data_IF_064064834462
#
_entry.id   IF_064064834462
#
_cell.length_a   1.000
_cell.length_b   1.000
_cell.length_c   1.000
_cell.angle_alpha   90.00
_cell.angle_beta   90.00
_cell.angle_gamma   90.00
#
_symmetry.space_group_name_H-M   'P 1'
#
loop_
_entity.id
_entity.type
_entity.pdbx_description
1 polymer ?
#
# COMPACT_ATOMS: atom_id res chain seq x y z
N UNK A 1 19.76 -0.32 -16.97
CA UNK A 1 19.71 -0.59 -15.87
C UNK A 1 18.46 -1.30 -14.55
N UNK A 2 18.84 -2.37 -14.50
CA UNK A 2 17.81 -2.89 -13.84
C UNK A 2 17.15 -2.70 -12.67
N UNK A 3 16.43 -1.91 -11.93
CA UNK A 3 15.48 -1.74 -10.58
C UNK A 3 15.81 -2.80 -10.01
N UNK A 4 16.81 -3.03 -8.89
CA UNK A 4 16.97 -4.36 -8.70
C UNK A 4 15.92 -4.09 -7.19
N UNK A 5 14.92 -4.69 -6.64
CA UNK A 5 13.80 -4.64 -5.79
C UNK A 5 14.66 -5.75 -5.11
N UNK A 6 15.67 -5.41 -4.25
CA UNK A 6 16.29 -6.42 -3.03
C UNK A 6 14.89 -7.06 -1.95
N UNK A 7 14.11 -6.59 -1.78
CA UNK A 7 13.17 -6.81 -0.66
C UNK A 7 11.99 -7.62 -0.69
N UNK A 8 11.66 -7.47 -2.51
CA UNK A 8 10.21 -8.30 -2.91
C UNK A 8 10.78 -9.20 -4.11
N UNK A 9 10.64 -10.19 -4.46
CA UNK A 9 10.98 -11.13 -5.46
C UNK A 9 9.63 -10.47 -6.30
N UNK A 10 9.96 -9.89 -7.51
CA UNK A 10 8.91 -9.42 -8.56
C UNK A 10 9.29 -9.85 -9.74
N UNK A 11 7.95 -10.62 -10.68
CA UNK A 11 8.45 -11.44 -12.20
C UNK A 11 9.03 -9.87 -12.71
N UNK A 12 10.05 -10.47 -13.44
CA UNK A 12 11.51 -9.58 -14.11
C UNK A 12 10.65 -8.70 -15.01
N UNK A 13 9.14 -8.92 -15.92
CA UNK A 13 8.56 -8.27 -16.74
C UNK A 13 7.69 -6.81 -15.93
N UNK A 14 8.02 -6.68 -14.97
CA UNK A 14 7.40 -5.88 -13.96
C UNK A 14 8.55 -4.66 -14.20
N UNK A 15 9.61 -4.55 -14.41
CA UNK A 15 10.62 -4.42 -14.41
C UNK A 15 10.41 -3.57 -15.83
N UNK A 16 9.90 -3.78 -16.83
CA UNK A 16 9.83 -3.67 -18.14
C UNK A 16 8.78 -2.98 -18.74
N UNK A 17 7.53 -3.41 -17.55
CA UNK A 17 6.45 -2.23 -18.37
C UNK A 17 6.43 -0.56 -18.34
N UNK A 18 5.87 -0.24 -19.52
CA UNK A 18 5.88 0.80 -19.22
C UNK A 18 4.82 1.88 -18.60
N UNK A 19 4.49 2.96 -18.05
CA UNK A 19 3.85 3.50 -17.11
C UNK A 19 2.07 3.21 -17.43
N UNK A 20 2.15 3.32 -18.74
CA UNK A 20 0.52 2.87 -19.33
C UNK A 20 0.00 1.09 -19.52
N UNK A 21 1.05 0.55 -19.40
CA UNK A 21 0.75 -1.09 -19.16
C UNK A 21 0.73 -1.02 -17.61
N UNK A 22 1.43 -1.02 -16.78
CA UNK A 22 1.26 -0.65 -15.38
C UNK A 22 -0.07 0.01 -15.09
N UNK A 23 -0.77 1.00 -15.76
CA UNK A 23 -1.68 1.64 -15.37
C UNK A 23 -2.99 0.78 -15.78
N UNK A 24 -3.01 -0.03 -16.88
CA UNK A 24 -4.20 -1.11 -17.52
C UNK A 24 -3.96 -2.22 -16.19
N UNK A 25 -2.69 -2.67 -16.05
CA UNK A 25 -2.84 -3.80 -15.03
C UNK A 25 -3.17 -3.70 -13.59
N UNK A 26 -2.74 -2.28 -12.91
CA UNK A 26 -3.46 -2.19 -11.87
C UNK A 26 -4.90 -2.10 -11.29
N UNK A 27 -5.56 -1.56 -13.09
CA UNK A 27 -6.89 -1.16 -13.35
C UNK A 27 -7.64 -2.72 -13.33
N UNK A 28 -6.98 -3.81 -14.25
CA UNK A 28 -7.32 -5.04 -13.95
C UNK A 28 -7.54 -5.62 -13.26
N UNK A 29 -6.39 -5.40 -12.43
CA UNK A 29 -6.46 -6.19 -10.55
C UNK A 29 -7.51 -5.34 -9.93
N UNK A 30 -7.69 -4.26 -10.04
CA UNK A 30 -8.52 -3.68 -9.24
C UNK A 30 -10.34 -4.24 -9.35
N UNK A 31 -10.07 -4.20 -10.75
CA UNK A 31 -11.91 -4.42 -11.31
C UNK A 31 -11.89 -5.67 -11.03
N UNK A 32 -11.10 -6.97 -11.01
CA UNK A 32 -10.75 -8.35 -10.45
C UNK A 32 -11.02 -8.94 -8.98
N UNK A 33 -10.38 -7.71 -7.80
CA UNK A 33 -11.01 -7.91 -6.85
C UNK A 33 -11.84 -7.05 -5.76
N UNK A 34 -12.43 -6.20 -6.88
CA UNK A 34 -13.64 -5.53 -6.29
C UNK A 34 -12.99 -4.92 -5.16
N UNK A 35 -14.61 -4.51 -4.14
CA UNK A 35 -14.37 -4.29 -2.80
C UNK A 35 -13.29 -5.03 -1.99
N UNK A 36 -13.18 -5.91 -2.17
CA UNK A 36 -11.97 -7.44 -1.33
C UNK A 36 -10.89 -6.32 -0.87
N UNK A 37 -10.31 -5.33 -2.05
CA UNK A 37 -9.13 -4.52 -1.67
C UNK A 37 -9.40 -3.05 -1.63
N UNK A 38 -8.53 -2.55 -0.84
CA UNK A 38 -8.58 -1.27 -0.49
C UNK A 38 -7.46 -0.20 -0.51
N UNK A 39 -6.87 0.65 -1.09
CA UNK A 39 -5.41 1.43 -1.20
C UNK A 39 -5.51 2.60 -0.33
N UNK A 40 -4.38 2.37 0.49
CA UNK A 40 -4.36 3.53 1.97
C UNK A 40 -3.45 4.58 1.07
N UNK A 41 -3.55 5.90 0.65
CA UNK A 41 -1.81 6.45 0.66
C UNK A 41 -1.19 7.38 1.64
N UNK A 42 -0.71 7.83 1.84
CA UNK A 42 -0.07 8.28 2.97
C UNK A 42 0.04 10.05 1.94
N UNK A 43 -0.03 11.16 2.73
CA UNK A 43 0.18 12.45 2.02
C UNK A 43 1.48 12.74 1.27
N UNK A 44 2.99 11.99 1.46
CA UNK A 44 3.68 12.18 1.21
C UNK A 44 4.07 11.32 0.06
N UNK A 45 2.93 9.97 -0.37
CA UNK A 45 3.32 9.44 -1.99
C UNK A 45 3.43 10.47 -2.84
N UNK A 46 4.05 9.71 -3.73
CA UNK A 46 4.08 10.39 -5.07
C UNK A 46 2.84 10.20 -5.61
N UNK A 47 2.69 11.16 -6.93
CA UNK A 47 1.28 11.04 -7.50
C UNK A 47 0.94 9.93 -8.64
N UNK A 48 2.38 9.01 -8.71
CA UNK A 48 2.00 7.94 -9.55
C UNK A 48 1.57 6.93 -8.82
N UNK A 49 1.57 7.15 -7.12
CA UNK A 49 1.39 5.70 -6.54
C UNK A 49 -0.44 6.50 -5.90
N UNK A 50 -0.44 7.68 -5.58
CA UNK A 50 -2.15 8.41 -5.27
C UNK A 50 -2.93 8.35 -6.05
N UNK A 51 -2.65 8.55 -7.45
CA UNK A 51 -3.48 8.44 -8.28
C UNK A 51 -4.46 6.84 -8.08
N UNK A 52 -3.81 5.68 -7.60
CA UNK A 52 -4.69 4.29 -7.15
C UNK A 52 -5.41 4.35 -6.00
N UNK A 53 -4.82 5.15 -4.79
CA UNK A 53 -5.51 5.70 -3.80
C UNK A 53 -6.95 5.55 -3.99
N UNK A 54 -7.63 4.75 -2.71
CA UNK A 54 -9.00 5.02 -2.56
C UNK A 54 -9.33 6.11 -1.44
N UNK A 55 -8.07 6.43 -0.35
CA UNK A 55 -8.57 7.17 0.22
C UNK A 55 -6.43 7.86 0.74
N UNK A 56 -6.73 9.12 0.83
CA UNK A 56 -5.64 10.17 0.78
C UNK A 56 -5.72 10.83 2.44
N UNK A 57 -4.55 10.20 3.19
CA UNK A 57 -4.73 11.10 4.93
C UNK A 57 -3.11 10.90 5.45
N UNK A 58 -3.06 11.51 5.98
CA UNK A 58 -2.36 11.38 7.67
C UNK A 58 -2.67 9.98 8.22
N UNK A 59 -1.44 9.40 8.72
CA UNK A 59 -1.37 8.46 9.48
C UNK A 59 -2.66 7.99 10.18
N UNK A 60 -3.02 8.75 11.55
CA UNK A 60 -4.54 8.86 12.43
C UNK A 60 -5.46 8.19 10.96
N UNK A 61 -5.53 9.41 10.31
CA UNK A 61 -7.22 9.42 9.52
C UNK A 61 -6.78 7.61 8.36
N UNK A 62 -5.93 7.66 7.76
CA UNK A 62 -5.58 6.19 7.19
C UNK A 62 -5.91 5.24 8.15
N UNK A 63 -5.18 5.18 9.55
CA UNK A 63 -5.35 3.82 10.62
C UNK A 63 -6.67 3.54 10.69
N UNK A 64 -7.43 4.87 10.86
CA UNK A 64 -9.00 4.63 11.22
C UNK A 64 -10.34 4.33 10.10
N UNK A 65 -9.43 4.36 8.73
CA UNK A 65 -9.84 4.15 7.72
C UNK A 65 -9.77 2.62 7.47
N UNK A 66 -8.42 2.07 7.79
CA UNK A 66 -8.71 1.01 7.74
C UNK A 66 -9.48 0.03 8.55
N UNK A 67 -10.09 1.05 9.52
CA UNK A 67 -11.21 -0.17 10.11
C UNK A 67 -12.29 0.13 10.04
N UNK A 68 -12.89 1.37 9.27
CA UNK A 68 -14.10 1.32 9.00
C UNK A 68 -14.26 0.63 7.58
N UNK A 69 -13.77 -0.44 7.05
CA UNK A 69 -13.71 -1.60 5.90
C UNK A 69 -14.08 -2.63 5.90
N UNK A 70 -14.86 -3.25 6.63
CA UNK A 70 -15.43 -5.11 6.88
C UNK A 70 -15.11 -5.72 5.46
N UNK A 71 -15.71 -5.10 4.32
CA UNK A 71 -15.73 -5.34 3.57
C UNK A 71 -14.04 -5.66 2.55
N UNK A 72 -13.49 -4.98 3.22
CA UNK A 72 -11.90 -5.23 2.81
C UNK A 72 -11.15 -6.56 2.66
N UNK A 73 -11.00 -7.75 2.28
CA UNK A 73 -9.87 -8.70 3.02
C UNK A 73 -8.55 -8.16 2.62
N UNK A 74 -8.04 -6.90 2.21
CA UNK A 74 -6.62 -6.48 1.85
C UNK A 74 -6.75 -5.34 1.79
N UNK A 75 -5.42 -4.55 2.64
CA UNK A 75 -5.34 -3.16 2.88
C UNK A 75 -3.81 -2.58 2.55
N UNK A 76 -3.79 -2.20 1.02
CA UNK A 76 -2.49 -1.67 0.77
C UNK A 76 -2.31 -0.76 1.49
N UNK A 77 -1.47 -0.50 1.76
CA UNK A 77 -0.39 0.70 2.88
C UNK A 77 0.14 1.09 2.10
N UNK A 78 -0.15 2.28 1.24
CA UNK A 78 1.47 2.94 0.88
C UNK A 78 1.63 4.14 1.81
N UNK A 79 2.69 3.69 3.19
CA UNK A 79 3.35 4.52 3.78
C UNK A 79 4.39 4.05 4.07
N UNK A 80 4.61 4.14 5.69
CA UNK A 80 6.08 3.11 6.23
C UNK A 80 5.75 2.23 7.17
N UNK A 81 6.72 1.40 7.35
CA UNK A 81 6.27 0.45 8.41
C UNK A 81 5.29 0.75 9.84
N UNK A 82 5.81 1.76 10.54
CA UNK A 82 4.79 1.82 11.47
C UNK A 82 3.75 2.38 11.64
N UNK A 83 3.03 3.06 10.23
CA UNK A 83 1.64 3.04 9.69
C UNK A 83 1.30 1.62 9.75
N UNK A 84 1.41 1.33 8.82
CA UNK A 84 0.82 -0.26 8.38
C UNK A 84 0.34 -1.21 9.50
N UNK A 85 2.11 -0.92 10.25
CA UNK A 85 1.43 -1.56 11.48
C UNK A 85 0.56 -1.60 12.95
N UNK A 86 0.64 0.23 12.83
CA UNK A 86 -0.78 1.05 13.24
C UNK A 86 -2.43 0.63 12.48
N UNK A 87 -2.44 0.43 11.26
CA UNK A 87 -3.82 0.10 10.52
C UNK A 87 -3.59 -1.07 11.36
N UNK A 88 -2.71 -2.04 11.08
CA UNK A 88 -3.07 -3.58 11.17
C UNK A 88 -3.37 -3.90 12.95
N UNK A 89 -2.98 -3.23 13.27
CA UNK A 89 -3.84 -3.26 15.09
C UNK A 89 -4.71 -3.28 15.05
N UNK A 90 -5.87 -2.06 14.25
CA UNK A 90 -7.00 -1.73 14.36
C UNK A 90 -8.05 -2.24 13.37
N UNK A 91 -7.26 -2.65 12.11
CA UNK A 91 -7.75 -3.99 11.74
C UNK A 91 -8.48 -5.22 11.96
N UNK A 92 -9.48 -5.73 11.35
CA UNK A 92 -10.34 -6.84 11.76
C UNK A 92 -9.82 -8.29 11.63
N UNK A 93 -9.71 -9.36 12.31
CA UNK A 93 -9.21 -10.53 11.75
C UNK A 93 -8.88 -10.63 10.77
N UNK A 94 -9.54 -10.91 10.02
CA UNK A 94 -9.52 -11.70 8.68
C UNK A 94 -9.47 -10.57 7.27
N UNK A 95 -9.09 -9.25 8.04
CA UNK A 95 -7.72 -8.70 6.65
C UNK A 95 -6.50 -8.46 7.15
N UNK A 96 -6.16 -8.52 6.04
CA UNK A 96 -4.27 -8.33 5.81
C UNK A 96 -3.92 -6.95 5.34
N UNK A 97 -3.39 -6.04 6.32
CA UNK A 97 -2.80 -5.24 6.14
C UNK A 97 -1.19 -5.51 5.21
N UNK A 98 -1.04 -4.91 3.86
CA UNK A 98 0.29 -5.10 3.28
C UNK A 98 0.81 -4.00 2.86
N UNK A 99 2.04 -4.14 3.30
CA UNK A 99 2.92 -3.05 3.33
C UNK A 99 3.74 -2.85 1.59
N UNK A 100 3.83 -2.75 0.57
CA UNK A 100 4.08 -3.06 -0.67
C UNK A 100 5.87 -2.78 -0.64
N UNK A 101 6.34 -2.28 0.50
CA UNK A 101 7.76 -2.25 0.52
C UNK A 101 8.20 -1.81 2.23
N UNK A 102 8.53 -3.43 2.31
CA UNK A 102 8.55 -3.81 3.95
C UNK A 102 10.40 -2.75 4.41
N UNK A 103 10.86 -2.31 3.47
CA UNK A 103 11.84 -1.69 3.42
C UNK A 103 11.41 0.25 3.58
N UNK A 104 10.61 0.60 3.71
CA UNK A 104 9.78 1.86 3.86
C UNK A 104 9.72 2.14 5.34
N UNK A 105 11.08 2.48 5.80
CA UNK A 105 10.82 2.56 7.41
C UNK A 105 10.76 4.45 7.50
N UNK A 106 10.85 4.46 8.96
CA UNK A 106 11.31 6.20 9.61
C UNK A 106 12.23 5.94 10.51
N UNK A 107 13.08 7.07 9.70
CA UNK A 107 14.47 6.94 10.36
C UNK A 107 14.11 7.27 12.37
N UNK A 108 13.10 8.68 12.37
CA UNK A 108 12.66 9.20 13.37
C UNK A 108 11.57 7.90 14.43
N UNK A 109 11.15 7.01 13.93
CA UNK A 109 10.39 6.24 14.32
C UNK A 109 11.52 4.89 14.87
N UNK A 110 12.41 4.63 14.26
CA UNK A 110 13.71 3.76 14.75
C UNK A 110 14.50 4.51 15.49
N UNK A 111 14.30 5.56 16.11
CA UNK A 111 15.33 6.22 17.17
C UNK A 111 14.49 6.47 18.66
N UNK A 112 13.05 5.86 18.35
CA UNK A 112 12.24 5.66 19.72
C UNK A 112 12.88 4.53 20.52
N UNK A 113 12.87 4.74 21.95
CA UNK A 113 13.30 3.60 22.75
C UNK A 113 12.77 2.34 22.88
#
# INVERSE_FOLDING_TARGET
>A
MAVNVRWQQIPPEYLHYTAAELDLKIGEARRKLGSSVTILGHHYQREEVIKYADFQGDSFLLSREAATRPEADYIIFCGVHFMAETACILAAPHQKVILPNITAGCSMADMAP
#
